data_IF_267077800951
#
_entry.id   IF_267077800951
#
_cell.length_a   1.000
_cell.length_b   1.000
_cell.length_c   1.000
_cell.angle_alpha   90.00
_cell.angle_beta   90.00
_cell.angle_gamma   90.00
#
_symmetry.space_group_name_H-M   'P 1'
#
loop_
_entity.id
_entity.type
_entity.pdbx_description
1 polymer ?
#
# COMPACT_ATOMS: atom_id res chain seq x y z
N UNK A 1 -0.06 3.30 -37.82
CA UNK A 1 0.02 2.80 -36.32
C UNK A 1 -0.33 1.64 -36.28
N UNK A 2 0.02 0.42 -35.50
CA UNK A 2 -0.33 -0.58 -35.47
C UNK A 2 -1.65 -0.34 -34.16
N UNK A 3 -2.92 -1.31 -34.84
CA UNK A 3 -4.35 -1.11 -34.02
C UNK A 3 -4.02 -1.33 -32.34
N UNK A 4 -3.20 -2.47 -32.32
CA UNK A 4 -2.50 -2.65 -30.65
C UNK A 4 -1.98 -1.94 -30.31
N UNK A 5 -0.72 -0.63 -30.86
CA UNK A 5 -0.35 0.41 -30.04
C UNK A 5 -1.59 1.10 -29.28
N UNK A 6 -2.50 1.58 -29.86
CA UNK A 6 -3.58 2.36 -29.57
C UNK A 6 -4.29 1.72 -28.17
N UNK A 7 -4.35 0.21 -28.42
CA UNK A 7 -5.80 -0.71 -27.27
C UNK A 7 -4.27 -0.69 -26.07
N UNK A 8 -2.93 -0.51 -25.95
CA UNK A 8 -2.02 -0.45 -25.11
C UNK A 8 -1.79 1.04 -24.43
N UNK A 9 -1.74 1.97 -25.19
CA UNK A 9 -1.81 2.98 -24.54
C UNK A 9 -2.94 3.60 -24.17
N UNK A 10 -4.34 3.00 -24.29
CA UNK A 10 -5.59 2.91 -23.61
C UNK A 10 -5.50 2.76 -22.74
N UNK A 11 -5.23 1.07 -22.03
CA UNK A 11 -4.71 0.58 -20.91
C UNK A 11 -3.87 0.99 -20.27
N UNK A 12 -2.54 1.70 -20.50
CA UNK A 12 -1.73 2.40 -20.02
C UNK A 12 -2.68 3.80 -19.52
N UNK A 13 -3.01 4.27 -20.29
CA UNK A 13 -4.07 5.66 -19.30
C UNK A 13 -5.10 5.37 -18.53
N UNK A 14 -5.79 4.52 -18.73
CA UNK A 14 -7.03 3.77 -18.02
C UNK A 14 -5.94 3.49 -16.28
N UNK A 15 -5.07 3.03 -16.47
CA UNK A 15 -4.30 2.33 -15.01
C UNK A 15 -3.41 3.49 -14.65
N UNK A 16 -2.95 4.47 -15.45
CA UNK A 16 -2.39 5.51 -14.83
C UNK A 16 -3.37 6.52 -14.34
N UNK A 17 -4.33 6.85 -14.44
CA UNK A 17 -5.87 7.38 -14.16
C UNK A 17 -6.59 6.37 -12.65
N UNK A 18 -6.39 5.14 -12.49
CA UNK A 18 -6.96 4.41 -12.03
C UNK A 18 -5.60 4.86 -10.59
N UNK A 19 -4.89 5.16 -11.00
CA UNK A 19 -3.43 5.46 -10.33
C UNK A 19 -3.47 6.47 -9.34
N UNK A 20 -3.53 7.34 -10.26
CA UNK A 20 -3.93 8.88 -9.80
C UNK A 20 -5.42 9.29 -8.79
N UNK A 21 -6.56 8.56 -9.50
CA UNK A 21 -7.55 8.92 -8.22
C UNK A 21 -7.36 8.32 -7.19
N UNK A 22 -6.81 7.07 -7.13
CA UNK A 22 -6.02 6.23 -5.72
C UNK A 22 -5.01 6.72 -5.53
N UNK A 23 -4.92 8.17 -4.95
CA UNK A 23 -3.95 8.45 -3.99
C UNK A 23 -4.15 7.31 -2.72
N UNK A 24 -5.02 6.57 -2.67
CA UNK A 24 -5.02 5.34 -1.72
C UNK A 24 -4.82 4.09 -3.06
N UNK A 25 -3.78 4.46 -3.82
CA UNK A 25 -3.07 3.00 -4.02
C UNK A 25 -2.31 2.41 -2.95
N UNK A 26 -3.50 2.21 -1.99
CA UNK A 26 -2.72 0.61 -0.98
C UNK A 26 -1.80 -0.01 -2.03
N UNK A 27 -0.30 0.04 -1.66
CA UNK A 27 0.31 -1.01 -1.69
C UNK A 27 -0.35 -2.34 -1.36
N UNK A 28 -0.76 -3.56 -1.69
CA UNK A 28 -1.35 -4.58 -1.97
C UNK A 28 -1.37 -4.61 -0.07
N UNK A 29 -0.23 -4.15 0.37
CA UNK A 29 0.22 -4.46 2.22
C UNK A 29 0.13 -3.23 2.49
N UNK A 30 -1.24 -3.25 2.74
CA UNK A 30 -1.90 -1.78 4.14
C UNK A 30 -1.73 -2.77 5.15
N UNK A 31 -1.18 -1.90 6.59
CA UNK A 31 -1.30 -2.65 7.79
C UNK A 31 -2.80 -3.43 8.09
N UNK A 32 -3.51 -3.04 7.51
CA UNK A 32 -4.49 -3.82 8.09
C UNK A 32 -4.45 -5.40 6.59
N UNK A 33 -3.37 -5.38 5.76
CA UNK A 33 -3.54 -6.29 4.67
C UNK A 33 -3.02 -7.49 5.50
N UNK A 34 -1.73 -6.49 6.77
CA UNK A 34 -0.59 -7.43 7.26
C UNK A 34 -1.39 -8.20 8.59
N UNK A 35 -2.57 -8.18 9.14
CA UNK A 35 -3.22 -8.21 10.12
C UNK A 35 -2.80 -6.93 11.08
N UNK A 36 -1.54 -6.21 11.45
CA UNK A 36 -0.88 -5.31 11.76
C UNK A 36 -1.63 -4.25 12.60
N UNK A 37 -1.48 -3.17 13.84
CA UNK A 37 -2.08 -2.16 14.29
C UNK A 37 -1.35 -1.47 13.64
N UNK A 38 -1.56 0.47 13.90
CA UNK A 38 -0.89 1.15 13.31
C UNK A 38 -0.29 1.68 15.03
N UNK A 39 0.37 1.67 15.82
CA UNK A 39 1.09 2.54 16.36
C UNK A 39 2.13 3.59 16.50
N UNK A 40 2.28 4.65 17.24
CA UNK A 40 2.20 5.89 17.11
C UNK A 40 4.19 5.60 17.75
N UNK A 41 4.91 5.67 17.14
CA UNK A 41 6.40 6.16 17.26
C UNK A 41 7.45 4.43 17.00
N UNK A 42 6.99 3.52 17.96
CA UNK A 42 7.71 1.91 17.71
C UNK A 42 6.27 1.13 18.10
N UNK A 43 6.86 -0.08 17.73
CA UNK A 43 6.19 -1.28 17.64
C UNK A 43 6.58 -2.33 18.93
N UNK A 44 6.06 -2.69 19.54
CA UNK A 44 6.45 -3.70 20.46
C UNK A 44 7.22 -4.54 20.39
N UNK A 45 7.76 -4.96 21.26
CA UNK A 45 9.46 -6.00 21.67
C UNK A 45 8.75 -7.14 20.74
N UNK A 46 7.35 -7.87 21.00
CA UNK A 46 6.86 -8.88 19.98
C UNK A 46 5.90 -8.58 18.90
N UNK A 47 6.60 -7.59 18.37
CA UNK A 47 5.80 -6.91 16.86
C UNK A 47 7.00 -6.88 16.22
N UNK A 48 6.89 -7.36 14.86
CA UNK A 48 7.11 -6.78 13.56
C UNK A 48 7.43 -5.23 12.78
N UNK A 49 8.07 -4.63 12.67
CA UNK A 49 8.13 -3.11 12.04
C UNK A 49 7.57 -3.01 10.67
N UNK A 50 6.89 -2.86 9.99
CA UNK A 50 6.51 -2.95 8.50
C UNK A 50 6.65 -1.90 8.10
N UNK A 51 6.99 -0.14 8.58
CA UNK A 51 6.72 0.92 7.84
C UNK A 51 5.88 1.81 8.06
N UNK A 52 5.57 2.79 7.66
CA UNK A 52 4.30 3.70 7.65
C UNK A 52 3.05 3.34 6.50
N UNK A 53 3.22 1.62 6.43
CA UNK A 53 2.58 1.40 4.95
C UNK A 53 0.73 1.23 5.71
N UNK A 54 0.13 2.56 5.01
CA UNK A 54 -1.12 2.70 5.65
C UNK A 54 -1.25 3.09 6.75
N UNK A 55 -0.38 3.23 7.55
CA UNK A 55 -1.13 4.58 8.72
C UNK A 55 -0.84 5.90 8.74
N UNK A 56 -1.46 6.93 9.25
CA UNK A 56 -1.46 8.01 9.30
C UNK A 56 0.22 8.52 10.13
N UNK A 57 0.81 9.86 9.42
CA UNK A 57 1.46 10.46 9.88
C UNK A 57 2.05 10.25 11.06
N UNK A 58 3.52 9.71 11.30
CA UNK A 58 4.11 9.63 12.58
C UNK A 58 3.87 7.89 13.59
N UNK A 59 2.23 7.42 12.90
CA UNK A 59 2.56 6.01 12.89
C UNK A 59 3.27 5.04 12.28
N UNK A 60 3.34 3.87 12.69
CA UNK A 60 4.34 2.67 12.35
C UNK A 60 2.77 1.28 12.34
N UNK A 61 3.01 0.65 11.14
CA UNK A 61 2.48 -0.48 11.48
C UNK A 61 3.62 -1.62 11.85
N UNK A 62 2.64 -2.14 12.66
CA UNK A 62 3.33 -2.99 13.78
C UNK A 62 2.69 -4.72 13.22
N UNK A 63 3.19 -5.47 13.49
CA UNK A 63 2.47 -6.83 12.95
C UNK A 63 2.78 -8.15 13.97
N UNK A 64 2.01 -8.40 15.24
CA UNK A 64 2.12 -9.19 15.75
C UNK A 64 2.65 -10.62 15.81
N UNK A 65 3.65 -11.06 15.92
CA UNK A 65 4.78 -12.01 15.29
C UNK A 65 3.56 -13.22 16.30
N UNK A 66 2.72 -13.91 15.76
CA UNK A 66 2.36 -15.29 16.56
C UNK A 66 3.24 -16.45 16.13
N UNK A 67 4.54 -16.85 17.24
CA UNK A 67 4.91 -17.80 17.11
C UNK A 67 4.74 -18.98 17.89
#
# INVERSE_FOLDING_TARGET
MKPQSILVLLVLVVLALHCKENEAASFPWSCASLSGVCRQGVCLPSELYFGPLGCGKGFLCCVSHFL
#
